data_IF_942643500014
#
_entry.id   IF_942643500014
#
_cell.length_a   1.000
_cell.length_b   1.000
_cell.length_c   1.000
_cell.angle_alpha   90.00
_cell.angle_beta   90.00
_cell.angle_gamma   90.00
#
_symmetry.space_group_name_H-M   'P 1'
#
loop_
_entity.id
_entity.type
_entity.pdbx_description
1 polymer ?
#
# COMPACT_ATOMS: atom_id res chain seq x y z
N UNK A 1 5.65 -11.53 1.87
CA UNK A 1 4.32 -11.22 1.96
C UNK A 1 3.88 -12.06 3.40
N UNK A 2 4.06 -13.01 3.76
CA UNK A 2 3.19 -13.33 5.18
C UNK A 2 3.21 -12.52 6.19
N UNK A 3 4.34 -12.29 6.48
CA UNK A 3 4.79 -11.63 7.56
C UNK A 3 4.17 -9.91 7.61
N UNK A 4 4.64 -9.15 6.74
CA UNK A 4 3.25 -8.14 6.13
C UNK A 4 1.90 -8.10 6.54
N UNK A 5 1.38 -9.20 5.81
CA UNK A 5 -0.25 -9.67 6.17
C UNK A 5 -0.60 -10.06 7.78
N UNK A 6 0.45 -10.62 8.52
CA UNK A 6 -0.02 -11.06 9.55
C UNK A 6 -0.03 -9.62 10.74
N UNK A 7 1.26 -9.08 10.22
CA UNK A 7 1.38 -7.54 11.35
C UNK A 7 0.52 -6.95 10.36
N UNK A 8 -0.73 -6.31 9.84
CA UNK A 8 -1.58 -5.87 8.76
C UNK A 8 -2.74 -6.25 9.71
N UNK A 9 -2.78 -7.50 9.92
CA UNK A 9 -4.15 -8.22 9.99
C UNK A 9 -3.76 -8.03 11.56
N UNK A 10 -3.05 -8.36 12.65
CA UNK A 10 -3.09 -7.80 14.06
C UNK A 10 -3.22 -6.24 14.10
N UNK A 11 -2.53 -4.71 13.09
CA UNK A 11 -2.79 -4.08 13.39
C UNK A 11 -4.30 -3.45 13.14
N UNK A 12 -5.09 -4.29 12.42
CA UNK A 12 -6.08 -4.25 12.06
C UNK A 12 -6.93 -4.46 12.87
N UNK A 13 -6.70 -5.47 13.89
CA UNK A 13 -7.79 -5.96 14.77
C UNK A 13 -7.65 -5.26 15.99
N UNK A 14 -6.09 -4.90 16.39
CA UNK A 14 -6.30 -3.68 17.15
C UNK A 14 -6.73 -2.53 17.24
N UNK A 15 -7.09 -1.92 15.87
CA UNK A 15 -7.12 -0.82 15.55
C UNK A 15 -9.24 -0.67 15.38
N UNK A 16 -9.49 -2.42 15.28
CA UNK A 16 -10.83 -2.85 15.44
C UNK A 16 -11.47 -2.19 17.00
N UNK A 17 -10.56 -3.66 17.57
CA UNK A 17 -10.93 -3.91 19.06
C UNK A 17 -10.96 -2.36 20.12
N UNK A 18 -9.63 -1.52 20.03
CA UNK A 18 -9.90 -0.56 20.34
C UNK A 18 -9.20 0.82 20.10
N UNK A 19 -9.40 1.49 18.90
CA UNK A 19 -10.13 2.35 18.42
C UNK A 19 -11.28 3.57 19.08
N UNK A 20 -11.98 3.34 19.58
CA UNK A 20 -13.10 3.78 20.06
C UNK A 20 -13.15 3.69 22.04
N UNK A 21 -11.73 3.52 22.21
CA UNK A 21 -11.70 3.54 23.70
C UNK A 21 -11.33 4.89 24.15
N UNK A 22 -12.19 5.53 24.96
CA UNK A 22 -11.68 7.29 25.16
C UNK A 22 -10.46 7.52 25.71
N UNK A 23 -10.11 8.08 25.44
CA UNK A 23 -8.16 8.74 25.82
C UNK A 23 -7.32 8.30 24.87
N UNK A 24 -7.26 7.10 25.56
CA UNK A 24 -6.10 6.30 24.94
C UNK A 24 -6.45 5.65 22.97
N UNK A 25 -7.30 5.08 22.71
CA UNK A 25 -7.63 4.67 21.29
C UNK A 25 -6.81 4.79 20.44
N UNK A 26 -6.47 6.79 20.17
CA UNK A 26 -5.90 6.89 18.90
C UNK A 26 -4.04 6.52 19.04
N UNK A 27 -3.77 6.52 20.47
CA UNK A 27 -2.60 6.00 20.33
C UNK A 27 -2.15 4.58 20.57
N UNK A 28 -2.94 3.93 20.94
CA UNK A 28 -2.98 2.48 20.60
C UNK A 28 -3.09 2.00 19.16
N UNK A 29 -4.23 2.67 18.53
CA UNK A 29 -4.24 2.39 17.09
C UNK A 29 -2.75 2.93 16.31
N UNK A 30 -2.42 3.95 16.39
CA UNK A 30 -1.11 4.82 15.94
C UNK A 30 0.24 3.88 16.27
N UNK A 31 0.33 3.26 17.87
CA UNK A 31 1.32 2.30 18.41
C UNK A 31 1.24 1.18 17.48
N UNK A 32 0.16 0.58 17.27
CA UNK A 32 0.13 -0.92 16.47
C UNK A 32 0.17 -0.16 14.53
N UNK A 33 -0.17 0.32 14.48
CA UNK A 33 0.04 0.41 12.77
C UNK A 33 1.45 0.86 12.69
N UNK A 34 2.08 1.45 13.69
CA UNK A 34 3.22 1.72 13.54
C UNK A 34 4.34 0.93 14.07
N UNK A 35 4.06 -0.08 14.80
CA UNK A 35 5.09 -1.64 15.17
C UNK A 35 5.01 -2.20 13.61
N UNK A 36 3.47 -2.63 13.21
CA UNK A 36 3.00 -3.26 11.76
C UNK A 36 3.84 -2.70 10.63
N UNK A 37 4.08 -1.39 10.35
CA UNK A 37 4.94 -1.09 9.80
C UNK A 37 6.69 -1.13 9.68
N UNK A 38 6.89 -0.83 11.10
CA UNK A 38 8.46 -1.18 11.78
C UNK A 38 9.12 -2.64 11.33
N UNK A 39 8.12 -4.11 11.72
CA UNK A 39 8.24 -5.02 11.72
C UNK A 39 7.98 -5.29 9.83
N UNK A 40 7.43 -4.95 9.28
CA UNK A 40 6.98 -4.72 7.87
C UNK A 40 9.11 -4.62 7.28
N UNK A 41 9.01 -3.35 7.51
CA UNK A 41 10.17 -2.48 6.82
C UNK A 41 11.30 -3.61 7.42
N UNK A 42 11.74 -3.89 8.81
CA UNK A 42 12.87 -4.73 8.53
C UNK A 42 12.54 -5.86 7.89
N UNK A 43 11.54 -6.88 7.95
CA UNK A 43 11.85 -8.16 7.45
C UNK A 43 12.24 -7.72 5.86
N UNK A 44 11.46 -6.64 5.09
CA UNK A 44 11.88 -6.39 3.41
C UNK A 44 12.96 -5.82 3.58
N UNK A 45 14.04 -5.44 4.78
CA UNK A 45 14.91 -4.25 4.49
C UNK A 45 16.07 -6.12 4.58
N UNK A 46 15.75 -6.99 5.80
CA UNK A 46 16.66 -8.34 5.16
C UNK A 46 16.44 -8.85 4.35
N UNK A 47 15.14 -8.88 3.85
CA UNK A 47 14.70 -9.64 2.48
C UNK A 47 15.41 -9.24 1.17
N UNK A 48 15.68 -7.61 0.89
CA UNK A 48 16.41 -6.79 0.44
C UNK A 48 17.81 -7.21 -0.02
N UNK A 49 18.35 -7.14 1.09
CA UNK A 49 19.64 -7.40 1.57
C UNK A 49 20.41 -9.03 0.66
N UNK A 50 19.18 -9.67 0.66
CA UNK A 50 19.35 -11.73 0.36
C UNK A 50 19.16 -11.44 -1.16
N UNK A 51 18.97 -10.85 -1.63
CA UNK A 51 18.86 -10.45 -3.52
C UNK A 51 20.03 -10.32 -4.34
N UNK A 52 20.07 -10.70 -5.30
CA UNK A 52 21.18 -10.64 -6.32
C UNK A 52 20.70 -9.18 -6.89
N UNK A 53 21.86 -8.78 -8.22
CA UNK A 53 21.68 -7.03 -8.91
C UNK A 53 20.43 -7.22 -9.50
N UNK A 54 20.64 -8.08 -9.98
CA UNK A 54 19.57 -8.50 -11.24
C UNK A 54 18.45 -8.32 -10.97
N UNK A 55 18.20 -9.20 -9.76
CA UNK A 55 16.54 -8.80 -8.78
C UNK A 55 16.17 -7.49 -8.49
N UNK A 56 17.20 -6.92 -8.03
CA UNK A 56 17.34 -5.82 -7.17
C UNK A 56 16.87 -4.56 -7.98
N UNK A 57 17.88 -4.43 -9.24
CA UNK A 57 17.66 -3.94 -10.57
C UNK A 57 16.06 -3.94 -10.98
N UNK A 58 15.50 -5.16 -11.07
CA UNK A 58 14.61 -5.46 -11.56
C UNK A 58 13.31 -4.84 -10.72
N UNK A 59 13.24 -4.94 -9.16
CA UNK A 59 12.50 -4.14 -8.51
C UNK A 59 12.56 -2.37 -8.91
N UNK A 60 13.97 -2.21 -8.32
CA UNK A 60 14.12 -0.25 -8.80
C UNK A 60 13.30 -0.31 -10.16
N UNK A 61 13.80 -0.77 -11.22
CA UNK A 61 13.10 -0.28 -12.76
C UNK A 61 11.42 -0.39 -12.48
N UNK A 62 10.94 -1.42 -11.75
CA UNK A 62 9.68 -1.92 -11.92
C UNK A 62 9.35 -0.58 -11.11
N UNK A 63 9.80 -0.23 -9.76
CA UNK A 63 8.97 0.99 -8.88
C UNK A 63 8.93 2.14 -9.71
N UNK A 64 10.19 2.61 -10.57
CA UNK A 64 10.19 3.66 -11.44
C UNK A 64 9.18 3.89 -12.12
N UNK A 65 9.29 2.99 -13.11
CA UNK A 65 8.40 3.21 -14.23
C UNK A 65 6.94 2.17 -14.15
N UNK A 66 6.65 1.10 -13.05
CA UNK A 66 5.36 0.51 -13.03
C UNK A 66 4.80 1.02 -12.07
N UNK A 67 5.24 1.29 -10.53
CA UNK A 67 4.59 1.68 -9.49
C UNK A 67 4.24 3.34 -9.68
N UNK A 68 4.90 3.97 -10.26
CA UNK A 68 5.02 5.79 -10.00
C UNK A 68 3.60 5.55 -11.43
N UNK A 69 3.83 4.96 -12.38
CA UNK A 69 2.64 5.55 -13.28
C UNK A 69 1.41 5.06 -13.11
N UNK A 70 1.42 3.79 -12.70
CA UNK A 70 0.48 3.42 -11.87
C UNK A 70 -0.70 4.06 -10.72
N UNK A 71 0.43 4.78 -10.04
CA UNK A 71 -0.05 5.85 -8.86
C UNK A 71 -0.31 7.26 -9.64
N UNK A 72 0.27 7.70 -10.48
CA UNK A 72 -0.53 8.25 -11.56
C UNK A 72 -1.89 8.20 -11.90
N UNK A 73 -2.33 7.38 -12.46
CA UNK A 73 -3.52 6.97 -13.13
C UNK A 73 -4.30 6.25 -12.04
N UNK A 74 -3.73 5.88 -11.18
CA UNK A 74 -4.65 5.69 -9.77
C UNK A 74 -5.37 7.23 -9.02
N UNK A 75 -4.51 8.19 -9.21
CA UNK A 75 -4.80 9.33 -8.75
C UNK A 75 -5.83 9.96 -9.87
N UNK A 76 -5.47 10.44 -11.25
CA UNK A 76 -6.45 10.52 -11.68
C UNK A 76 -7.97 10.00 -11.92
N UNK A 77 -7.68 8.50 -11.41
CA UNK A 77 -9.31 7.67 -11.55
C UNK A 77 -9.48 8.23 -9.68
N UNK A 78 -8.94 8.70 -8.93
CA UNK A 78 -9.16 9.14 -7.38
C UNK A 78 -9.84 10.97 -7.93
N UNK A 79 -9.40 11.32 -8.86
CA UNK A 79 -9.54 13.04 -8.61
C UNK A 79 -10.97 13.02 -9.60
N UNK A 80 -10.79 11.99 -10.60
CA UNK A 80 -12.17 12.16 -11.38
C UNK A 80 -13.09 11.59 -10.63
N UNK A 81 -13.39 10.81 -9.56
CA UNK A 81 -14.24 10.29 -8.84
C UNK A 81 -14.37 11.92 -7.90
N UNK A 82 -13.75 12.20 -7.00
CA UNK A 82 -13.86 13.19 -6.47
C UNK A 82 -14.78 14.72 -6.99
N UNK A 83 -14.00 15.01 -7.86
CA UNK A 83 -13.97 16.32 -8.69
C UNK A 83 -15.56 16.11 -10.27
N UNK A 84 -15.67 15.15 -10.45
CA UNK A 84 -16.27 14.85 -12.04
C UNK A 84 -17.60 14.43 -11.34
N UNK A 85 -17.45 13.50 -10.28
CA UNK A 85 -18.48 13.13 -9.65
C UNK A 85 -19.03 13.01 -8.44
N UNK A 86 -18.93 13.97 -7.18
CA UNK A 86 -18.87 14.13 -5.95
C UNK A 86 -20.43 13.90 -5.80
N UNK A 87 -20.75 13.69 -6.02
CA UNK A 87 -22.43 13.26 -5.83
C UNK A 87 -22.67 11.62 -5.83
N UNK A 88 -21.57 11.00 -6.30
CA UNK A 88 -21.46 9.35 -6.51
C UNK A 88 -20.93 9.52 -4.73
N UNK A 89 -20.17 10.09 -4.37
CA UNK A 89 -19.21 9.67 -3.05
C UNK A 89 -20.05 10.24 -1.87
N UNK A 90 -20.90 8.86 -1.82
CA UNK A 90 -21.84 8.86 -0.31
C UNK A 90 -21.57 8.08 0.89
N UNK A 91 -20.56 7.46 1.23
CA UNK A 91 -20.59 6.92 1.88
C UNK A 91 -19.71 7.53 2.78
N UNK A 92 -19.68 7.22 4.03
CA UNK A 92 -18.69 7.91 5.58
C UNK A 92 -17.31 7.72 5.22
N UNK A 93 -16.65 9.33 5.94
CA UNK A 93 -15.38 9.64 5.34
C UNK A 93 -14.28 9.24 5.52
N UNK A 94 -14.49 8.01 6.38
CA UNK A 94 -13.69 6.96 6.69
C UNK A 94 -13.11 5.95 5.65
N UNK A 95 -14.60 5.95 4.74
CA UNK A 95 -14.83 4.61 4.32
C UNK A 95 -14.45 4.90 2.73
N UNK A 96 -14.32 5.96 2.47
CA UNK A 96 -13.76 7.15 1.29
C UNK A 96 -12.12 7.61 1.80
N UNK A 97 -12.22 7.62 2.94
CA UNK A 97 -10.39 7.60 2.86
C UNK A 97 -9.86 6.06 2.32
N UNK A 98 -10.33 5.24 2.95
CA UNK A 98 -9.80 3.95 2.83
C UNK A 98 -10.37 2.91 1.82
N UNK A 99 -11.06 3.35 0.63
CA UNK A 99 -11.09 3.75 -0.83
C UNK A 99 -10.66 4.47 -1.61
N UNK A 100 -10.18 5.52 -0.88
CA UNK A 100 -9.22 6.29 -1.82
C UNK A 100 -7.79 5.58 -1.49
N UNK A 101 -7.60 5.46 -0.63
CA UNK A 101 -6.20 4.42 -0.48
C UNK A 101 -6.08 3.21 -1.03
N UNK A 102 -7.00 2.26 -1.32
CA UNK A 102 -6.98 1.09 -2.10
C UNK A 102 -6.87 1.41 -3.67
N UNK A 103 -7.60 2.36 -4.24
CA UNK A 103 -7.36 3.12 -5.27
C UNK A 103 -6.29 3.17 -5.75
N UNK A 104 -5.18 3.80 -5.32
CA UNK A 104 -3.69 4.12 -5.43
C UNK A 104 -2.73 3.03 -4.84
N UNK A 105 -3.26 2.30 -4.13
CA UNK A 105 -2.73 1.01 -3.38
C UNK A 105 -2.55 -0.03 -4.95
N UNK A 106 -4.14 -0.27 -5.46
CA UNK A 106 -4.11 -0.91 -6.66
C UNK A 106 -3.31 -0.39 -7.26
N UNK A 107 -3.55 0.68 -8.19
CA UNK A 107 -2.98 1.91 -9.26
C UNK A 107 -1.51 1.15 -9.26
N UNK A 108 -0.54 1.66 -7.72
CA UNK A 108 0.85 1.23 -7.54
C UNK A 108 1.03 -0.13 -7.68
N UNK A 109 0.32 -1.09 -6.81
CA UNK A 109 0.60 -2.48 -7.23
C UNK A 109 0.53 -3.36 -8.24
N UNK A 110 -0.60 -2.81 -9.47
CA UNK A 110 -0.68 -3.06 -10.54
C UNK A 110 0.41 -2.84 -11.33
N UNK A 111 0.65 -1.82 -11.30
CA UNK A 111 1.53 -0.73 -12.84
C UNK A 111 3.06 -1.64 -12.27
N UNK A 112 3.45 -1.94 -10.44
CA UNK A 112 4.38 -2.55 -10.11
C UNK A 112 4.54 -3.95 -11.10
N UNK A 113 3.87 -4.37 -10.98
CA UNK A 113 3.57 -6.29 -11.45
C UNK A 113 3.96 -6.12 -12.51
N UNK A 114 2.98 -5.09 -13.56
CA UNK A 114 2.76 -5.42 -15.08
C UNK A 114 4.57 -5.07 -15.41
N UNK A 115 4.98 -3.85 -14.90
CA UNK A 115 6.66 -3.53 -15.03
C UNK A 115 7.08 -5.02 -14.70
N UNK A 116 7.08 -4.78 -13.33
CA UNK A 116 8.04 -6.52 -13.01
C UNK A 116 8.00 -7.22 -13.85
N UNK A 117 7.03 -7.82 -14.14
CA UNK A 117 6.89 -9.18 -14.98
C UNK A 117 7.54 -8.72 -16.61
N UNK A 118 6.98 -7.78 -17.26
CA UNK A 118 7.41 -7.06 -18.32
C UNK A 118 9.37 -6.93 -18.72
N UNK A 119 10.05 -6.55 -17.08
CA UNK A 119 11.56 -6.54 -16.67
C UNK A 119 12.19 -7.89 -17.61
N UNK A 120 11.44 -8.61 -17.00
CA UNK A 120 11.85 -10.18 -16.80
C UNK A 120 11.98 -10.83 -18.64
N UNK A 121 10.36 -10.12 -19.10
CA UNK A 121 10.16 -10.75 -20.71
C UNK A 121 11.24 -10.57 -21.43
N UNK A 122 11.79 -9.07 -21.12
CA UNK A 122 12.55 -8.60 -21.91
C UNK A 122 14.62 -8.89 -22.09
N UNK A 123 14.44 -9.70 -21.04
CA UNK A 123 15.90 -10.30 -20.92
C UNK A 123 16.07 -11.72 -20.78
N UNK A 124 14.40 -12.51 -21.38
CA UNK A 124 14.72 -13.78 -21.70
C UNK A 124 15.19 -14.51 -23.45
#
# INVERSE_FOLDING_TARGET
MAVCLIAGGIAGGVSAAFGETAGAGPLIVAGSVGLAMAAGLWVCAGWWRSLDEAAQEAHKWAWWWGSTFGLAIGSVALFTLAYATPGALTAEPKDLLLGGAGILALGQTAGYGIAWAFWWLQRR
#
